data_IF_902667155182
#
_entry.id   IF_902667155182
#
_cell.length_a   1.000
_cell.length_b   1.000
_cell.length_c   1.000
_cell.angle_alpha   90.00
_cell.angle_beta   90.00
_cell.angle_gamma   90.00
#
_symmetry.space_group_name_H-M   'P 1'
#
loop_
_entity.id
_entity.type
_entity.pdbx_description
1 polymer ?
#
# COMPACT_ATOMS: atom_id res chain seq x y z
N UNK A 1 53.91 13.09 -18.94
CA UNK A 1 53.12 11.85 -19.67
C UNK A 1 51.50 12.48 -20.22
N UNK A 2 51.43 13.71 -19.58
CA UNK A 2 50.20 14.60 -20.19
C UNK A 2 49.36 15.33 -21.33
N UNK A 3 51.30 15.47 -21.96
CA UNK A 3 51.13 16.95 -22.47
C UNK A 3 50.88 16.10 -23.95
N UNK A 4 50.67 14.74 -24.51
CA UNK A 4 50.53 14.23 -26.00
C UNK A 4 48.71 13.78 -25.88
N UNK A 5 48.42 13.40 -25.10
CA UNK A 5 46.44 13.69 -25.42
C UNK A 5 46.02 14.72 -25.42
N UNK A 6 46.46 15.52 -24.31
CA UNK A 6 45.70 17.20 -24.51
C UNK A 6 46.18 17.80 -25.65
N UNK A 7 47.18 17.02 -26.71
CA UNK A 7 47.73 17.58 -27.94
C UNK A 7 46.99 17.03 -28.72
N UNK A 8 46.61 15.88 -28.28
CA UNK A 8 45.96 15.45 -29.57
C UNK A 8 44.48 15.92 -30.10
N UNK A 9 43.64 16.14 -28.61
CA UNK A 9 42.63 16.60 -28.95
C UNK A 9 42.44 18.36 -29.23
N UNK A 10 43.79 18.99 -28.92
CA UNK A 10 44.33 20.22 -29.80
C UNK A 10 44.08 20.14 -31.02
N UNK A 11 44.48 19.12 -31.78
CA UNK A 11 44.87 18.57 -33.54
C UNK A 11 43.26 18.58 -33.63
N UNK A 12 42.46 17.86 -33.01
CA UNK A 12 41.44 17.53 -33.11
C UNK A 12 40.34 19.10 -33.37
N UNK A 13 40.67 20.08 -32.36
CA UNK A 13 39.54 20.82 -32.19
C UNK A 13 39.77 21.82 -33.34
N UNK A 14 41.45 22.41 -33.82
CA UNK A 14 41.94 22.68 -35.37
C UNK A 14 41.60 21.96 -36.48
N UNK A 15 41.52 20.90 -36.48
CA UNK A 15 40.75 19.78 -37.55
C UNK A 15 39.27 20.59 -37.88
N UNK A 16 38.50 21.00 -36.58
CA UNK A 16 37.02 21.01 -36.62
C UNK A 16 37.02 22.24 -36.84
N UNK A 17 37.63 23.43 -36.26
CA UNK A 17 37.79 24.84 -36.75
C UNK A 17 38.38 25.27 -37.73
N UNK A 18 39.20 24.09 -38.48
CA UNK A 18 39.08 24.47 -40.19
C UNK A 18 38.39 23.89 -41.29
N UNK A 19 36.94 23.47 -40.29
CA UNK A 19 35.91 23.18 -41.45
C UNK A 19 35.28 21.47 -41.54
N UNK A 20 36.62 20.97 -40.55
CA UNK A 20 36.33 19.67 -40.60
C UNK A 20 34.95 19.09 -39.96
N UNK A 21 34.34 17.71 -40.28
CA UNK A 21 33.06 17.61 -39.54
C UNK A 21 33.39 16.52 -38.22
N UNK A 22 32.59 16.66 -37.38
CA UNK A 22 32.79 15.95 -36.37
C UNK A 22 31.69 14.73 -36.08
N UNK A 23 31.70 13.36 -36.21
CA UNK A 23 30.46 12.50 -35.45
C UNK A 23 30.94 12.07 -34.47
N UNK A 24 30.67 12.17 -33.08
CA UNK A 24 30.73 11.81 -31.88
C UNK A 24 29.53 10.84 -31.32
N UNK A 25 30.22 9.57 -30.57
CA UNK A 25 29.73 8.26 -30.69
C UNK A 25 30.02 8.14 -29.38
N UNK A 26 29.38 6.77 -28.65
CA UNK A 26 29.99 6.35 -27.22
C UNK A 26 31.38 5.84 -27.14
N UNK A 27 31.43 5.15 -28.33
CA UNK A 27 33.44 4.27 -28.36
C UNK A 27 34.38 5.16 -29.06
N UNK A 28 33.95 6.16 -30.08
CA UNK A 28 34.35 6.82 -30.79
C UNK A 28 34.16 8.22 -31.71
N UNK A 29 35.44 8.86 -31.80
CA UNK A 29 35.18 10.38 -32.16
C UNK A 29 35.49 10.10 -33.86
N UNK A 30 34.56 10.58 -34.66
CA UNK A 30 34.68 10.76 -36.25
C UNK A 30 35.28 11.78 -36.79
N UNK A 31 36.03 12.46 -37.13
CA UNK A 31 36.45 13.33 -37.72
C UNK A 31 36.54 13.52 -39.27
N UNK A 32 36.04 13.99 -40.11
CA UNK A 32 36.15 14.07 -41.63
C UNK A 32 36.26 15.41 -41.89
N UNK A 33 37.49 15.68 -42.79
CA UNK A 33 37.71 16.85 -43.70
C UNK A 33 39.51 16.66 -44.28
N UNK A 34 39.62 17.84 -44.66
CA UNK A 34 40.87 18.35 -45.05
C UNK A 34 42.16 18.30 -43.94
N UNK A 35 43.87 18.07 -44.09
CA UNK A 35 44.35 18.17 -43.04
C UNK A 35 45.01 19.29 -43.43
N UNK A 36 45.11 20.67 -42.90
CA UNK A 36 45.77 21.98 -43.37
C UNK A 36 46.93 22.06 -43.82
N UNK A 37 48.27 21.09 -43.67
CA UNK A 37 49.44 21.14 -43.70
C UNK A 37 50.07 19.62 -43.77
N UNK A 38 51.32 19.50 -44.35
CA UNK A 38 52.36 18.27 -44.15
C UNK A 38 52.67 18.02 -42.90
N UNK A 39 53.15 19.18 -42.11
CA UNK A 39 52.71 19.40 -40.52
C UNK A 39 51.90 18.14 -39.98
N UNK A 40 50.80 18.66 -40.10
CA UNK A 40 49.19 18.01 -39.70
C UNK A 40 49.04 16.47 -39.94
N UNK A 41 49.86 16.56 -40.67
CA UNK A 41 49.59 14.76 -41.54
C UNK A 41 50.92 14.14 -40.67
N UNK A 42 51.84 14.87 -40.60
CA UNK A 42 52.88 13.87 -40.01
C UNK A 42 51.91 13.84 -38.48
N UNK A 43 51.85 14.48 -37.95
CA UNK A 43 51.36 14.77 -36.12
C UNK A 43 50.37 13.99 -36.01
N UNK A 44 49.34 13.80 -37.12
CA UNK A 44 48.17 12.90 -37.08
C UNK A 44 48.82 11.17 -37.18
N UNK A 45 49.91 11.06 -38.42
CA UNK A 45 50.52 9.73 -38.23
C UNK A 45 51.60 9.50 -37.09
N UNK A 46 52.13 10.14 -36.25
CA UNK A 46 52.85 10.10 -35.36
C UNK A 46 51.40 9.40 -33.66
N UNK A 47 50.56 10.05 -33.60
CA UNK A 47 49.61 9.73 -32.98
C UNK A 47 48.80 8.42 -33.13
N UNK A 48 48.83 8.31 -34.70
CA UNK A 48 48.66 6.68 -34.76
C UNK A 48 49.25 5.58 -34.29
N UNK A 49 50.83 5.59 -35.01
CA UNK A 49 51.52 5.08 -34.22
C UNK A 49 51.58 4.71 -32.78
N UNK A 50 51.75 5.65 -31.89
CA UNK A 50 51.40 5.60 -30.33
C UNK A 50 50.65 6.36 -29.72
N UNK A 51 49.67 6.14 -29.67
CA UNK A 51 48.14 6.51 -29.44
C UNK A 51 48.21 6.32 -27.86
N UNK A 52 48.12 7.94 -27.54
CA UNK A 52 48.18 8.57 -26.57
C UNK A 52 46.76 8.23 -25.40
N UNK A 53 47.43 7.53 -24.13
CA UNK A 53 46.16 7.53 -22.93
C UNK A 53 45.55 8.88 -22.68
N UNK A 54 44.25 8.61 -22.42
CA UNK A 54 42.96 7.20 -22.69
C UNK A 54 42.75 6.50 -23.69
N UNK A 55 43.14 7.03 -24.82
CA UNK A 55 42.21 6.95 -26.22
C UNK A 55 42.82 5.43 -26.18
N UNK A 56 42.31 4.82 -27.07
CA UNK A 56 42.19 3.05 -26.94
C UNK A 56 43.33 3.02 -28.76
N UNK A 57 42.39 3.48 -29.35
CA UNK A 57 42.67 3.61 -31.16
C UNK A 57 43.05 5.18 -31.73
N UNK A 58 43.79 5.06 -33.04
CA UNK A 58 43.50 5.85 -33.63
C UNK A 58 43.95 5.52 -35.59
N UNK A 59 42.91 5.75 -36.27
CA UNK A 59 42.75 5.71 -37.48
C UNK A 59 42.71 7.21 -38.53
N UNK A 60 43.95 6.65 -39.63
CA UNK A 60 43.55 8.53 -40.26
C UNK A 60 43.30 7.48 -41.68
N UNK A 61 42.36 7.55 -42.22
CA UNK A 61 42.16 6.69 -43.36
C UNK A 61 41.89 7.67 -44.37
N UNK A 62 42.12 7.25 -45.97
CA UNK A 62 41.86 7.77 -46.91
C UNK A 62 41.01 7.17 -47.67
N UNK A 63 39.60 7.71 -47.86
CA UNK A 63 38.82 7.17 -48.94
C UNK A 63 39.36 7.04 -50.38
N UNK A 64 40.41 7.99 -50.84
CA UNK A 64 40.95 7.77 -52.43
C UNK A 64 41.96 6.58 -52.37
N UNK A 65 42.52 6.03 -51.65
CA UNK A 65 43.19 5.37 -51.43
C UNK A 65 43.02 3.91 -51.06
N UNK A 66 41.77 3.95 -50.39
CA UNK A 66 41.31 2.63 -50.02
C UNK A 66 41.56 2.02 -49.14
N UNK A 67 42.37 2.96 -48.26
CA UNK A 67 43.24 2.24 -46.73
C UNK A 67 44.09 3.58 -46.06
N UNK A 68 44.80 3.18 -45.16
CA UNK A 68 45.24 4.37 -44.13
C UNK A 68 46.57 4.43 -44.88
N UNK A 69 46.44 5.97 -44.40
CA UNK A 69 47.60 6.56 -44.12
C UNK A 69 49.03 5.74 -43.67
N UNK A 70 49.76 6.13 -44.10
CA UNK A 70 51.61 5.51 -43.77
C UNK A 70 51.89 6.46 -43.27
N UNK A 71 53.03 6.67 -42.53
CA UNK A 71 54.97 7.20 -42.80
C UNK A 71 55.24 7.52 -44.01
N UNK A 72 55.32 8.24 -44.72
CA UNK A 72 56.26 8.70 -45.98
C UNK A 72 55.10 8.78 -46.87
N UNK A 73 53.74 9.13 -46.85
CA UNK A 73 53.09 9.18 -47.90
C UNK A 73 53.21 11.22 -47.97
N UNK A 74 52.98 11.34 -49.54
CA UNK A 74 52.90 12.62 -49.68
C UNK A 74 51.66 13.15 -48.99
N UNK A 75 51.99 14.47 -48.74
CA UNK A 75 50.70 15.26 -48.35
C UNK A 75 50.39 15.69 -49.67
N UNK A 76 48.72 15.89 -49.79
CA UNK A 76 47.71 16.37 -50.55
C UNK A 76 46.94 17.27 -50.19
N UNK A 77 47.01 18.57 -50.17
CA UNK A 77 46.21 19.72 -49.51
C UNK A 77 44.27 19.69 -49.89
N UNK A 78 44.40 18.73 -50.83
CA UNK A 78 43.08 18.70 -51.45
C UNK A 78 42.50 17.11 -51.16
N UNK A 79 43.43 16.54 -50.42
CA UNK A 79 43.25 15.18 -49.78
C UNK A 79 41.88 14.87 -48.86
N UNK A 80 40.63 14.47 -49.09
CA UNK A 80 39.80 14.24 -47.79
C UNK A 80 40.23 13.28 -46.92
N UNK A 81 40.38 13.55 -45.45
CA UNK A 81 40.80 12.35 -44.79
C UNK A 81 39.47 11.57 -43.48
N UNK A 82 39.72 10.88 -43.34
CA UNK A 82 38.69 9.91 -42.03
C UNK A 82 39.61 9.92 -40.79
N UNK A 83 39.11 10.47 -39.88
CA UNK A 83 40.17 9.92 -38.77
C UNK A 83 38.97 9.65 -37.91
N UNK A 84 39.57 8.40 -37.21
CA UNK A 84 38.31 7.90 -36.49
C UNK A 84 39.76 7.34 -34.88
N UNK A 85 39.20 8.41 -33.85
CA UNK A 85 39.93 8.48 -32.08
C UNK A 85 38.62 7.33 -31.79
N UNK A 86 39.33 5.98 -31.33
CA UNK A 86 38.82 5.62 -30.18
C UNK A 86 38.68 6.21 -28.82
N UNK A 87 37.80 5.59 -28.28
CA UNK A 87 37.46 6.68 -26.61
C UNK A 87 37.55 5.29 -25.61
N UNK A 88 38.16 5.31 -24.70
CA UNK A 88 37.62 4.79 -23.36
C UNK A 88 36.59 3.91 -22.99
N UNK A 89 36.45 2.77 -22.86
CA UNK A 89 35.55 1.85 -22.36
C UNK A 89 35.45 1.69 -21.01
N UNK A 90 34.92 2.72 -19.84
CA UNK A 90 34.34 2.42 -18.60
C UNK A 90 33.18 1.97 -18.27
N UNK A 91 32.65 1.43 -17.62
CA UNK A 91 31.86 0.82 -17.19
C UNK A 91 30.52 2.05 -16.68
N UNK A 92 29.38 2.62 -17.56
CA UNK A 92 28.45 3.70 -16.63
C UNK A 92 29.22 4.80 -16.86
N UNK A 93 30.61 5.02 -17.58
CA UNK A 93 30.75 6.10 -18.40
C UNK A 93 30.77 6.67 -19.81
N UNK A 94 30.26 7.52 -20.47
CA UNK A 94 30.40 7.95 -21.54
C UNK A 94 31.32 9.01 -21.80
N UNK A 95 32.10 9.12 -22.79
CA UNK A 95 33.58 10.11 -23.37
C UNK A 95 33.24 10.71 -23.95
N UNK A 96 33.57 12.20 -24.15
CA UNK A 96 33.74 13.21 -24.86
C UNK A 96 34.31 14.14 -25.31
N UNK A 97 34.96 14.44 -26.87
CA UNK A 97 36.04 15.44 -26.43
C UNK A 97 35.07 16.65 -26.70
N UNK A 98 33.84 16.96 -27.82
CA UNK A 98 33.07 18.14 -27.80
C UNK A 98 31.97 18.37 -27.02
N UNK A 99 31.62 19.71 -26.90
CA UNK A 99 30.15 19.11 -26.09
C UNK A 99 28.97 19.24 -27.51
N UNK A 100 29.63 19.73 -28.64
CA UNK A 100 28.09 19.93 -29.81
C UNK A 100 27.68 18.37 -30.03
N UNK A 101 28.42 16.87 -29.50
CA UNK A 101 28.35 15.77 -30.30
C UNK A 101 27.01 15.00 -28.71
N UNK A 102 26.74 15.79 -27.75
CA UNK A 102 26.19 15.75 -26.81
C UNK A 102 24.18 15.92 -27.02
N UNK A 103 24.01 16.59 -27.33
CA UNK A 103 22.46 16.64 -27.80
C UNK A 103 22.10 14.89 -28.53
N UNK A 104 22.88 14.74 -29.43
CA UNK A 104 22.38 13.38 -30.31
C UNK A 104 22.69 12.34 -29.53
N UNK A 105 23.62 12.17 -28.39
CA UNK A 105 23.47 11.09 -27.54
C UNK A 105 22.44 11.30 -26.01
N UNK A 106 22.13 12.90 -26.05
CA UNK A 106 20.76 12.58 -25.08
C UNK A 106 19.66 12.38 -25.47
N UNK A 107 19.54 12.55 -26.86
CA UNK A 107 18.08 12.31 -27.30
C UNK A 107 17.82 10.87 -27.35
N UNK A 108 19.09 9.92 -26.87
CA UNK A 108 18.38 9.00 -26.69
C UNK A 108 17.78 7.96 -26.03
N UNK A 109 17.23 7.08 -25.62
CA UNK A 109 16.25 6.52 -24.81
C UNK A 109 16.51 6.09 -23.37
N UNK A 110 18.00 5.46 -23.48
CA UNK A 110 19.05 5.18 -22.40
C UNK A 110 20.28 6.31 -22.37
N UNK A 111 20.69 6.83 -21.51
CA UNK A 111 21.81 7.38 -20.75
C UNK A 111 22.95 6.39 -20.07
N UNK A 112 23.95 6.95 -20.07
CA UNK A 112 24.83 6.41 -19.05
C UNK A 112 24.76 7.15 -17.78
N UNK A 113 25.33 6.84 -16.32
CA UNK A 113 25.02 7.50 -15.69
C UNK A 113 26.24 8.50 -15.67
N UNK A 114 27.20 8.95 -15.72
CA UNK A 114 28.36 9.69 -16.20
C UNK A 114 28.31 10.15 -17.67
N UNK A 115 28.99 11.38 -17.59
CA UNK A 115 29.50 11.85 -18.97
C UNK A 115 30.35 13.00 -18.53
N UNK A 116 31.43 12.44 -19.43
CA UNK A 116 33.08 13.43 -18.71
C UNK A 116 33.51 14.11 -20.42
N UNK A 117 33.40 15.00 -20.55
CA UNK A 117 33.32 15.96 -21.66
C UNK A 117 34.63 16.96 -21.57
N UNK A 118 35.46 16.62 -22.50
CA UNK A 118 36.72 17.78 -22.64
C UNK A 118 36.60 19.11 -22.49
N UNK A 119 35.99 19.33 -23.45
CA UNK A 119 35.20 20.92 -23.69
C UNK A 119 34.61 21.43 -22.55
N UNK A 120 34.69 20.97 -21.17
CA UNK A 120 33.98 20.95 -20.27
C UNK A 120 34.84 21.70 -19.22
N UNK A 121 34.60 22.64 -18.48
CA UNK A 121 35.05 23.57 -17.66
C UNK A 121 34.17 22.92 -16.07
N UNK A 122 35.12 22.89 -14.69
CA UNK A 122 34.60 22.21 -13.38
C UNK A 122 33.24 23.46 -13.46
N UNK A 123 33.44 24.32 -13.84
CA UNK A 123 31.86 25.70 -13.44
C UNK A 123 30.80 24.86 -13.85
N UNK A 124 30.97 24.53 -15.36
CA UNK A 124 29.59 24.00 -16.03
C UNK A 124 29.18 22.61 -15.28
N UNK A 125 29.70 21.81 -14.64
CA UNK A 125 29.45 20.51 -14.12
C UNK A 125 28.38 20.44 -13.25
N UNK A 126 27.60 19.62 -13.62
CA UNK A 126 25.99 19.46 -12.97
C UNK A 126 25.76 18.23 -12.78
N UNK A 127 24.64 17.89 -12.17
CA UNK A 127 24.54 16.30 -11.36
C UNK A 127 22.91 16.50 -11.07
N UNK A 128 22.31 15.25 -11.43
CA UNK A 128 21.04 14.94 -11.45
C UNK A 128 20.71 13.44 -11.20
N UNK A 129 20.21 13.18 -10.59
CA UNK A 129 19.92 11.97 -9.49
C UNK A 129 20.50 10.41 -10.21
N UNK A 130 20.63 10.29 -11.46
CA UNK A 130 20.96 9.46 -12.48
C UNK A 130 22.22 9.43 -13.24
N UNK A 131 22.29 10.84 -13.27
CA UNK A 131 23.52 11.20 -14.19
C UNK A 131 24.19 12.53 -13.76
N UNK A 132 25.59 12.09 -14.09
CA UNK A 132 26.35 13.30 -13.86
C UNK A 132 27.79 13.67 -14.60
N UNK A 133 27.35 15.42 -15.12
CA UNK A 133 28.04 14.88 -16.37
C UNK A 133 29.33 16.73 -15.60
N UNK A 134 30.73 16.10 -16.01
CA UNK A 134 31.49 16.52 -15.31
C UNK A 134 32.73 16.94 -16.36
N UNK A 135 33.65 17.68 -16.50
CA UNK A 135 35.18 17.97 -16.57
C UNK A 135 36.07 16.49 -16.81
N UNK A 136 35.81 15.86 -18.55
CA UNK A 136 37.00 15.41 -18.44
C UNK A 136 38.26 15.27 -18.62
N UNK A 137 39.10 15.60 -17.10
CA UNK A 137 40.73 15.18 -16.78
C UNK A 137 41.48 13.90 -17.97
N UNK A 138 41.75 14.40 -18.35
CA UNK A 138 42.92 13.65 -19.61
C UNK A 138 43.93 12.67 -18.96
N UNK A 139 44.41 13.46 -17.96
CA UNK A 139 45.46 12.87 -16.47
C UNK A 139 45.28 12.51 -15.84
N UNK A 140 43.72 11.84 -15.54
CA UNK A 140 43.06 11.34 -14.37
C UNK A 140 42.27 10.02 -14.64
N UNK A 141 42.13 8.89 -14.42
CA UNK A 141 41.29 7.99 -14.81
C UNK A 141 39.78 8.36 -13.80
N UNK A 142 38.74 8.39 -14.85
CA UNK A 142 36.95 8.99 -14.28
C UNK A 142 37.11 7.89 -13.06
N UNK A 143 36.54 7.71 -12.51
CA UNK A 143 36.13 6.89 -11.04
C UNK A 143 34.74 6.37 -12.08
N UNK A 144 34.44 5.20 -11.53
CA UNK A 144 32.68 4.55 -11.81
C UNK A 144 31.91 5.14 -11.06
N UNK A 145 30.94 5.95 -11.72
CA UNK A 145 29.67 6.84 -11.33
C UNK A 145 29.42 5.70 -9.71
N UNK A 146 29.02 7.00 -8.72
CA UNK A 146 27.80 6.52 -7.54
C UNK A 146 27.24 5.61 -7.76
N UNK A 147 26.75 4.15 -6.81
CA UNK A 147 25.49 3.49 -7.37
C UNK A 147 24.32 4.05 -7.60
N UNK A 148 23.74 3.63 -8.50
CA UNK A 148 22.34 4.06 -9.08
C UNK A 148 21.20 3.94 -7.85
N UNK A 149 20.22 4.58 -7.47
CA UNK A 149 18.87 4.47 -7.15
C UNK A 149 18.26 3.64 -8.35
N UNK A 150 17.29 2.85 -7.87
CA UNK A 150 16.56 2.49 -8.74
C UNK A 150 15.66 2.93 -9.48
N UNK A 151 16.12 2.41 -10.85
CA UNK A 151 14.78 3.18 -12.28
C UNK A 151 13.55 3.94 -11.94
N UNK A 152 13.27 4.75 -12.06
CA UNK A 152 11.98 5.59 -12.02
C UNK A 152 11.48 5.30 -13.46
N UNK A 153 10.47 4.24 -13.55
CA UNK A 153 10.16 3.96 -15.08
C UNK A 153 8.43 4.22 -15.00
N UNK A 154 8.50 5.29 -15.92
CA UNK A 154 7.00 6.24 -15.78
C UNK A 154 6.02 5.61 -16.95
N UNK A 155 6.74 4.17 -17.69
CA UNK A 155 6.28 3.61 -18.84
C UNK A 155 4.87 2.99 -18.16
N UNK A 156 4.99 2.50 -17.15
CA UNK A 156 3.54 1.51 -16.53
C UNK A 156 2.38 2.61 -16.60
N UNK A 157 2.45 4.18 -16.55
CA UNK A 157 1.34 4.28 -16.10
C UNK A 157 1.01 5.32 -17.59
N UNK A 158 2.17 5.80 -18.46
CA UNK A 158 2.05 6.31 -20.04
C UNK A 158 1.69 5.62 -20.97
N UNK A 159 0.90 5.78 -21.37
CA UNK A 159 0.25 5.11 -22.81
C UNK A 159 1.07 5.85 -24.06
N UNK A 160 2.13 5.22 -24.52
CA UNK A 160 3.50 5.12 -25.44
C UNK A 160 2.58 4.88 -26.64
N UNK A 161 2.19 5.46 -27.74
CA UNK A 161 2.12 5.18 -29.25
C UNK A 161 2.99 6.07 -30.32
N UNK A 162 3.62 6.22 -29.75
CA UNK A 162 5.07 6.83 -30.99
C UNK A 162 5.81 5.17 -30.88
N UNK A 163 6.55 5.36 -32.52
CA UNK A 163 6.66 4.07 -32.82
C UNK A 163 8.17 3.93 -32.43
N UNK A 164 9.26 4.88 -32.13
CA UNK A 164 10.41 5.30 -31.03
C UNK A 164 10.40 5.24 -30.26
N UNK A 165 9.52 5.04 -29.53
CA UNK A 165 9.22 5.10 -27.80
C UNK A 165 9.65 6.27 -26.92
N UNK A 166 8.72 7.55 -27.41
CA UNK A 166 9.27 8.78 -26.63
C UNK A 166 9.15 8.75 -25.47
N UNK A 167 8.77 7.59 -24.46
CA UNK A 167 8.76 7.49 -23.18
C UNK A 167 9.88 6.78 -22.61
N UNK A 168 10.72 7.45 -21.64
CA UNK A 168 11.83 6.97 -21.03
C UNK A 168 11.89 5.49 -20.38
N UNK A 169 12.25 5.06 -19.87
CA UNK A 169 12.24 3.93 -19.11
C UNK A 169 13.49 4.41 -17.23
N UNK A 170 13.44 5.46 -17.63
CA UNK A 170 14.24 5.82 -15.80
C UNK A 170 14.46 7.34 -16.17
N UNK A 171 13.17 8.13 -15.22
CA UNK A 171 13.64 9.66 -15.42
C UNK A 171 14.31 10.31 -14.55
N UNK A 172 15.43 9.15 -13.44
CA UNK A 172 16.58 9.74 -12.62
C UNK A 172 17.46 10.47 -13.59
N UNK A 173 17.85 10.24 -14.45
CA UNK A 173 19.00 11.02 -15.43
C UNK A 173 18.31 12.78 -15.53
N UNK A 174 16.97 12.62 -16.14
CA UNK A 174 15.94 14.08 -15.73
C UNK A 174 16.32 15.29 -14.74
N UNK A 175 16.14 14.64 -13.44
CA UNK A 175 15.91 15.37 -12.09
C UNK A 175 16.92 16.06 -11.91
N UNK A 176 16.86 17.28 -12.27
CA UNK A 176 18.10 18.22 -11.42
C UNK A 176 18.23 17.81 -9.85
N UNK A 177 19.72 17.60 -9.89
CA UNK A 177 20.36 17.91 -8.28
C UNK A 177 20.99 18.90 -7.59
N UNK A 178 21.69 18.97 -8.63
CA UNK A 178 23.10 20.02 -8.68
C UNK A 178 23.04 20.94 -9.85
N UNK A 179 22.58 22.23 -10.14
CA UNK A 179 23.02 23.38 -11.12
C UNK A 179 24.14 23.51 -11.27
N UNK A 180 24.55 23.77 -12.47
CA UNK A 180 25.90 24.00 -12.89
C UNK A 180 26.08 25.43 -12.54
N UNK A 181 27.66 26.12 -11.85
CA UNK A 181 28.01 27.12 -11.66
C UNK A 181 27.78 28.51 -12.95
N UNK A 182 28.06 27.51 -14.17
CA UNK A 182 27.69 28.14 -15.49
C UNK A 182 27.14 27.69 -16.29
N UNK A 183 26.29 28.60 -17.35
CA UNK A 183 25.38 27.92 -18.02
C UNK A 183 26.70 27.35 -19.08
N UNK A 184 26.63 26.18 -19.98
CA UNK A 184 26.87 25.53 -21.38
C UNK A 184 26.03 25.24 -22.46
N UNK A 185 26.46 24.96 -23.74
CA UNK A 185 25.82 24.20 -24.45
C UNK A 185 25.12 22.87 -23.99
N UNK A 186 26.26 21.87 -23.64
CA UNK A 186 25.58 20.52 -22.86
C UNK A 186 24.49 20.61 -22.22
N UNK A 187 24.69 21.72 -20.52
CA UNK A 187 23.34 21.60 -20.11
C UNK A 187 22.25 22.51 -20.54
N UNK A 188 22.41 23.26 -21.78
CA UNK A 188 21.13 23.71 -22.55
C UNK A 188 20.08 22.57 -23.36
N UNK A 189 20.98 21.86 -24.02
CA UNK A 189 20.77 20.67 -24.41
C UNK A 189 20.19 19.75 -23.50
N UNK A 190 20.82 19.62 -22.56
CA UNK A 190 20.07 18.19 -21.30
C UNK A 190 18.70 19.10 -20.82
N UNK A 191 18.28 20.24 -20.50
CA UNK A 191 17.59 20.87 -20.10
C UNK A 191 16.14 20.90 -20.73
N UNK A 192 16.67 21.29 -22.32
CA UNK A 192 15.86 20.77 -23.09
C UNK A 192 15.06 20.03 -22.84
N UNK A 193 15.85 18.61 -23.53
CA UNK A 193 15.69 16.98 -23.31
C UNK A 193 15.01 16.42 -22.27
N UNK A 194 15.28 16.97 -20.76
CA UNK A 194 15.04 17.08 -19.58
C UNK A 194 13.78 17.36 -19.45
N UNK A 195 13.34 18.54 -20.07
CA UNK A 195 11.86 18.88 -19.48
C UNK A 195 11.18 18.24 -20.55
N UNK A 196 11.23 18.13 -21.98
CA UNK A 196 10.61 17.07 -22.60
C UNK A 196 10.25 15.41 -22.18
N UNK A 197 11.31 14.66 -21.65
CA UNK A 197 11.09 13.36 -20.81
C UNK A 197 10.63 13.39 -19.63
N UNK A 198 10.81 14.83 -18.87
CA UNK A 198 10.11 15.17 -17.36
C UNK A 198 8.16 15.06 -17.71
N UNK A 199 8.09 15.57 -18.80
CA UNK A 199 7.02 15.93 -18.90
C UNK A 199 6.00 14.26 -19.51
N UNK A 200 7.03 13.63 -20.44
CA UNK A 200 6.15 12.93 -20.98
C UNK A 200 6.42 12.03 -20.07
N UNK A 201 6.96 11.57 -18.80
CA UNK A 201 6.72 11.00 -18.01
C UNK A 201 5.56 11.42 -17.17
N UNK A 202 4.96 12.61 -17.05
CA UNK A 202 3.91 12.82 -16.37
C UNK A 202 2.60 13.02 -17.23
N UNK A 203 2.59 12.76 -18.54
CA UNK A 203 1.37 12.50 -18.74
C UNK A 203 0.78 11.29 -19.10
N UNK A 204 -0.14 11.88 -19.53
CA UNK A 204 -1.18 9.84 -19.81
C UNK A 204 -0.49 9.21 -21.09
N UNK A 205 -0.67 9.93 -22.05
CA UNK A 205 -0.17 9.14 -23.47
C UNK A 205 0.76 9.96 -24.28
N UNK A 206 1.35 9.86 -24.98
CA UNK A 206 2.26 9.78 -26.45
C UNK A 206 1.81 9.66 -27.56
N UNK A 207 1.75 10.34 -28.80
CA UNK A 207 1.64 9.94 -29.96
C UNK A 207 1.99 10.82 -30.98
N UNK A 208 2.43 9.92 -31.98
CA UNK A 208 2.64 11.06 -33.08
C UNK A 208 1.50 11.34 -34.35
N UNK A 209 1.89 12.47 -34.83
CA UNK A 209 0.55 13.12 -35.42
C UNK A 209 1.26 13.68 -36.08
N UNK A 210 1.20 13.69 -37.83
CA UNK A 210 1.61 14.63 -39.06
C UNK A 210 3.15 14.69 -38.84
N UNK A 211 3.89 13.88 -38.25
CA UNK A 211 5.86 13.91 -37.73
C UNK A 211 5.81 14.44 -36.56
N UNK A 212 4.94 15.36 -36.27
CA UNK A 212 4.68 15.75 -34.48
C UNK A 212 4.34 14.84 -33.36
N UNK A 213 5.52 15.00 -31.96
CA UNK A 213 5.21 14.26 -30.85
C UNK A 213 4.12 14.57 -30.09
N UNK A 214 3.16 14.61 -29.93
CA UNK A 214 2.14 15.05 -28.80
C UNK A 214 2.14 14.20 -27.50
N UNK A 215 2.29 15.35 -26.59
CA UNK A 215 2.50 14.93 -25.28
C UNK A 215 0.82 14.89 -24.58
N UNK A 216 -0.07 14.23 -23.95
CA UNK A 216 -1.55 14.29 -23.92
C UNK A 216 -1.74 13.97 -21.91
N UNK A 217 -2.24 15.30 -21.54
CA UNK A 217 -2.34 15.21 -20.02
C UNK A 217 -4.15 14.73 -19.98
N UNK A 218 -4.39 13.94 -19.18
CA UNK A 218 -5.44 13.31 -19.11
C UNK A 218 -5.65 12.39 -20.23
N UNK A 219 -6.51 11.24 -19.68
CA UNK A 219 -7.03 10.79 -20.92
C UNK A 219 -8.12 10.27 -21.53
N UNK A 220 -9.39 11.50 -20.53
CA UNK A 220 -10.77 11.77 -20.41
C UNK A 220 -10.75 12.97 -20.48
N UNK A 221 -11.72 13.67 -21.16
CA UNK A 221 -11.79 15.02 -21.35
C UNK A 221 -12.19 15.91 -19.12
N UNK A 222 -11.85 17.29 -19.18
CA UNK A 222 -11.00 18.00 -20.23
C UNK A 222 -9.40 17.03 -21.02
N UNK A 223 -9.14 17.60 -22.10
CA UNK A 223 -7.66 17.00 -22.73
C UNK A 223 -6.97 18.08 -23.00
N UNK A 224 -5.41 17.96 -22.49
CA UNK A 224 -4.83 18.89 -22.77
C UNK A 224 -3.76 18.18 -23.57
N UNK A 225 -2.90 18.86 -24.48
CA UNK A 225 -1.97 18.85 -25.52
C UNK A 225 -0.85 19.24 -25.35
N UNK A 226 0.32 19.32 -25.32
CA UNK A 226 1.41 20.13 -25.36
C UNK A 226 2.39 19.19 -26.67
N UNK A 227 3.20 19.72 -27.28
CA UNK A 227 4.20 19.19 -28.88
C UNK A 227 5.58 19.12 -27.52
N UNK A 228 6.34 17.80 -27.50
CA UNK A 228 7.24 17.29 -27.02
C UNK A 228 8.32 18.68 -27.40
N UNK A 229 8.26 19.85 -28.54
CA UNK A 229 9.76 20.21 -28.91
C UNK A 229 9.03 21.51 -28.70
N UNK A 230 7.95 21.72 -27.95
CA UNK A 230 7.52 22.96 -27.30
C UNK A 230 8.80 23.93 -26.83
N UNK A 231 9.09 25.18 -27.74
CA UNK A 231 9.76 26.34 -27.17
C UNK A 231 9.87 26.65 -25.76
N UNK A 232 8.75 26.69 -25.03
CA UNK A 232 8.27 26.58 -23.64
C UNK A 232 8.85 25.74 -22.57
N UNK A 233 9.15 24.42 -22.97
CA UNK A 233 9.43 23.63 -22.04
C UNK A 233 10.66 23.73 -21.16
N UNK A 234 11.63 24.19 -22.22
CA UNK A 234 13.11 24.02 -21.42
C UNK A 234 13.40 24.85 -19.60
N UNK A 235 12.15 26.26 -20.09
CA UNK A 235 11.90 27.22 -18.57
C UNK A 235 11.51 26.44 -17.66
N UNK A 236 10.36 25.47 -17.59
CA UNK A 236 9.95 24.53 -17.07
C UNK A 236 10.27 23.69 -16.09
N UNK A 237 11.50 23.46 -16.13
CA UNK A 237 12.33 21.88 -16.09
C UNK A 237 12.06 21.94 -14.21
N UNK A 238 12.13 23.36 -13.89
CA UNK A 238 11.93 23.08 -12.11
C UNK A 238 10.86 22.83 -11.56
N UNK A 239 9.81 22.86 -12.07
CA UNK A 239 8.39 22.75 -12.28
C UNK A 239 7.58 21.31 -12.35
N UNK A 240 8.85 20.80 -13.39
CA UNK A 240 7.93 19.75 -13.98
C UNK A 240 9.69 18.36 -12.71
N UNK A 241 10.37 18.94 -12.19
CA UNK A 241 11.18 18.12 -11.55
C UNK A 241 10.45 17.96 -10.28
N UNK A 242 9.81 19.52 -9.56
CA UNK A 242 9.30 19.45 -8.91
C UNK A 242 7.94 18.39 -8.35
N UNK A 243 6.92 18.09 -9.62
CA UNK A 243 6.09 17.55 -9.76
C UNK A 243 6.40 16.02 -9.99
N UNK A 244 7.64 15.91 -10.87
CA UNK A 244 7.92 14.43 -10.69
C UNK A 244 8.64 13.53 -10.01
N UNK A 245 9.41 14.68 -8.48
CA UNK A 245 9.67 14.15 -7.24
C UNK A 245 8.39 14.07 -6.55
N UNK A 246 7.23 14.98 -6.69
CA UNK A 246 5.84 14.04 -5.67
C UNK A 246 5.32 13.44 -6.08
N UNK A 247 5.18 12.81 -7.61
CA UNK A 247 4.68 11.63 -8.21
C UNK A 247 5.20 10.38 -7.64
N UNK A 248 6.64 10.53 -8.41
CA UNK A 248 7.74 9.53 -8.40
C UNK A 248 8.20 8.94 -6.55
N UNK A 249 8.61 10.07 -6.36
CA UNK A 249 9.24 9.88 -4.95
C UNK A 249 8.64 10.34 -3.69
N UNK A 250 7.30 10.89 -3.63
CA UNK A 250 7.00 11.15 -2.29
C UNK A 250 6.29 10.01 -1.39
N UNK A 251 5.77 8.54 -2.21
CA UNK A 251 5.41 7.17 -1.31
C UNK A 251 5.11 6.37 -2.55
N UNK A 252 4.20 5.33 -2.06
CA UNK A 252 3.89 4.37 -2.86
C UNK A 252 2.69 4.48 -3.70
N UNK A 253 1.93 5.70 -3.40
CA UNK A 253 0.70 5.64 -4.41
C UNK A 253 1.03 6.37 -5.64
N UNK A 254 2.14 6.07 -6.79
CA UNK A 254 2.51 6.78 -7.62
C UNK A 254 1.32 6.78 -9.06
N UNK A 255 0.49 6.15 -8.87
CA UNK A 255 -0.90 5.23 -9.56
C UNK A 255 -1.60 6.65 -9.50
N UNK A 256 -2.11 6.79 -8.34
CA UNK A 256 -2.98 8.31 -7.88
C UNK A 256 -2.43 9.27 -8.04
N UNK A 257 -1.26 9.46 -7.77
CA UNK A 257 -0.68 11.07 -7.61
C UNK A 257 -0.55 11.42 -9.14
N UNK A 258 -0.14 10.40 -9.73
CA UNK A 258 0.10 10.46 -11.71
C UNK A 258 -1.11 10.93 -12.06
N UNK A 259 -1.93 10.08 -11.85
CA UNK A 259 -3.52 10.49 -12.29
C UNK A 259 -4.32 11.57 -12.07
N UNK A 260 -3.86 11.87 -10.86
CA UNK A 260 -4.32 13.39 -10.07
C UNK A 260 -4.07 14.41 -10.86
N UNK A 261 -2.25 14.48 -11.25
CA UNK A 261 -1.71 15.45 -11.88
C UNK A 261 -2.28 15.91 -13.05
N UNK A 262 -2.14 14.12 -13.63
CA UNK A 262 -2.23 14.49 -15.38
C UNK A 262 -3.77 15.04 -15.45
N UNK A 263 -4.81 14.85 -14.40
CA UNK A 263 -5.92 15.59 -14.73
C UNK A 263 -6.18 16.62 -14.17
N UNK A 264 -5.48 17.44 -13.16
CA UNK A 264 -5.19 18.64 -13.18
C UNK A 264 -4.47 19.05 -13.88
N UNK A 265 -3.12 18.77 -14.18
CA UNK A 265 -2.97 19.49 -15.68
C UNK A 265 -3.47 19.99 -16.84
N UNK A 266 -4.57 18.84 -16.88
CA UNK A 266 -5.63 18.71 -17.91
C UNK A 266 -7.03 20.37 -17.72
N UNK A 267 -6.71 20.39 -16.29
CA UNK A 267 -7.89 21.29 -16.31
C UNK A 267 -7.28 22.96 -15.83
N UNK A 268 -6.03 22.37 -15.44
CA UNK A 268 -5.29 23.86 -15.51
C UNK A 268 -5.36 24.74 -16.40
N UNK A 269 -4.97 24.48 -17.40
CA UNK A 269 -5.01 25.08 -18.97
C UNK A 269 -6.05 26.23 -19.19
N UNK A 270 -5.35 27.34 -19.36
CA UNK A 270 -6.22 28.22 -19.64
C UNK A 270 -5.72 28.93 -20.97
N UNK A 271 -6.47 29.77 -21.45
CA UNK A 271 -5.71 30.37 -22.59
C UNK A 271 -4.77 31.99 -22.38
N UNK A 272 -3.88 31.71 -23.14
CA UNK A 272 -2.98 33.04 -22.72
C UNK A 272 -1.76 32.38 -21.83
N UNK A 273 -2.24 31.58 -21.11
CA UNK A 273 -0.97 31.33 -19.68
C UNK A 273 0.03 30.55 -19.85
N UNK A 274 0.98 31.10 -19.69
CA UNK A 274 2.18 30.18 -20.15
C UNK A 274 2.03 28.99 -19.15
N UNK A 275 2.93 28.25 -19.82
CA UNK A 275 3.16 26.75 -19.27
C UNK A 275 3.75 26.18 -17.67
N UNK A 276 4.85 27.49 -17.63
CA UNK A 276 5.13 26.94 -15.96
C UNK A 276 4.17 27.56 -14.51
N UNK A 277 2.97 28.65 -15.21
CA UNK A 277 2.58 28.92 -14.14
C UNK A 277 1.32 27.45 -14.52
N UNK A 278 0.94 27.48 -15.54
CA UNK A 278 -0.23 26.05 -15.53
C UNK A 278 0.28 24.68 -14.53
N UNK A 279 1.60 24.52 -14.67
CA UNK A 279 2.13 23.38 -14.14
C UNK A 279 2.16 23.42 -12.87
N UNK A 280 2.62 24.40 -12.10
CA UNK A 280 2.11 25.03 -10.29
C UNK A 280 0.91 25.27 -9.99
N UNK A 281 -0.08 25.59 -10.56
CA UNK A 281 -1.74 25.69 -10.38
C UNK A 281 -1.75 23.87 -10.38
N UNK A 282 -1.25 23.40 -11.30
CA UNK A 282 -1.67 22.28 -11.51
C UNK A 282 -0.81 20.95 -10.46
N UNK A 283 -0.06 21.18 -9.85
CA UNK A 283 1.01 20.42 -9.02
C UNK A 283 0.06 20.93 -7.27
N UNK A 284 -0.33 21.82 -7.15
CA UNK A 284 -1.14 22.73 -6.03
C UNK A 284 -2.11 21.79 -6.25
N UNK A 285 -3.11 21.67 -7.54
CA UNK A 285 -4.73 21.37 -7.09
C UNK A 285 -4.13 19.62 -7.07
N UNK A 286 -3.28 19.21 -7.47
CA UNK A 286 -2.99 17.40 -7.64
C UNK A 286 -2.26 16.90 -5.79
N UNK A 287 -1.74 18.25 -5.40
CA UNK A 287 -1.41 17.78 -4.08
C UNK A 287 -3.28 18.20 -2.96
N UNK A 288 -3.96 19.06 -3.26
CA UNK A 288 -4.98 19.26 -2.49
C UNK A 288 -6.05 17.98 -2.79
N UNK A 289 -6.12 17.73 -3.98
CA UNK A 289 -6.96 16.93 -4.42
C UNK A 289 -6.26 15.13 -3.83
N UNK A 290 -5.32 15.29 -3.87
CA UNK A 290 -4.62 13.80 -2.85
C UNK A 290 -5.24 13.64 -1.87
N UNK A 291 -4.46 14.65 -1.17
CA UNK A 291 -5.30 15.07 0.55
C UNK A 291 -6.94 14.43 0.68
N UNK A 292 -7.65 14.93 -0.12
CA UNK A 292 -8.94 15.13 -0.06
C UNK A 292 -9.20 13.45 -0.37
N UNK A 293 -8.37 12.95 -1.48
CA UNK A 293 -8.96 11.54 -1.64
C UNK A 293 -7.98 10.44 -0.41
N UNK A 294 -7.10 10.75 0.26
CA UNK A 294 -6.59 10.19 1.46
C UNK A 294 -7.49 10.46 2.38
N UNK A 295 -8.03 11.53 2.73
CA UNK A 295 -9.04 12.05 3.59
C UNK A 295 -10.35 11.17 3.61
N UNK A 296 -10.60 11.13 2.15
CA UNK A 296 -12.55 10.49 1.95
C UNK A 296 -11.94 8.64 1.73
N UNK A 297 -10.78 8.40 1.89
CA UNK A 297 -10.80 7.02 1.82
C UNK A 297 -10.81 6.67 3.42
N UNK A 298 -10.13 7.36 4.19
CA UNK A 298 -9.82 7.18 5.61
C UNK A 298 -11.54 7.22 5.74
N UNK A 299 -11.96 8.07 5.71
CA UNK A 299 -13.84 8.03 6.23
C UNK A 299 -14.85 7.04 5.79
N UNK A 300 -14.50 6.22 4.87
CA UNK A 300 -15.00 5.11 4.14
C UNK A 300 -14.57 3.53 4.88
N UNK A 301 -12.94 3.84 5.30
CA UNK A 301 -12.92 2.58 5.95
C UNK A 301 -13.24 2.85 7.45
N UNK A 302 -13.46 4.04 8.47
CA UNK A 302 -13.92 3.92 9.72
C UNK A 302 -15.57 3.85 9.78
N UNK A 303 -16.10 4.16 8.48
CA UNK A 303 -17.76 3.96 8.19
C UNK A 303 -17.45 2.34 7.69
N UNK A 304 -17.09 1.42 7.16
CA UNK A 304 -16.84 0.23 7.11
C UNK A 304 -16.95 -0.44 8.73
N UNK A 305 -15.77 -0.11 9.06
CA UNK A 305 -15.61 -0.17 10.63
C UNK A 305 -16.84 -0.52 11.58
N UNK A 306 -17.29 0.96 11.48
CA UNK A 306 -18.77 1.10 12.19
C UNK A 306 -19.85 0.11 11.68
N UNK A 307 -20.34 -0.39 10.40
CA UNK A 307 -21.13 -0.87 9.73
C UNK A 307 -20.72 -2.30 10.22
N UNK A 308 -19.73 -2.59 10.23
CA UNK A 308 -18.74 -4.24 10.61
C UNK A 308 -19.04 -4.22 12.23
N UNK A 309 -19.01 -3.20 13.24
CA UNK A 309 -19.87 -3.33 14.28
C UNK A 309 -20.74 -3.56 14.81
N UNK A 310 -21.80 -2.97 13.77
CA UNK A 310 -23.47 -2.41 14.01
C UNK A 310 -23.58 -4.24 13.69
N UNK A 311 -23.04 -4.55 13.04
CA UNK A 311 -23.87 -6.29 12.00
C UNK A 311 -23.26 -7.23 12.88
N UNK A 312 -22.14 -6.95 13.79
CA UNK A 312 -21.87 -7.82 14.69
C UNK A 312 -22.55 -7.64 15.93
N UNK A 313 -23.22 -6.44 16.78
CA UNK A 313 -23.63 -6.07 17.70
C UNK A 313 -25.23 -6.88 17.57
N UNK A 314 -25.96 -6.81 16.37
CA UNK A 314 -27.22 -7.25 15.63
C UNK A 314 -26.74 -8.68 15.55
N UNK A 315 -25.72 -9.16 15.14
CA UNK A 315 -25.74 -10.58 15.05
C UNK A 315 -26.15 -11.21 16.81
N UNK A 316 -25.22 -10.65 17.24
CA UNK A 316 -24.61 -11.39 18.59
C UNK A 316 -25.63 -10.88 19.54
N UNK A 317 -26.60 -10.30 19.23
CA UNK A 317 -28.30 -9.67 19.78
C UNK A 317 -29.29 -10.71 19.36
N UNK A 318 -29.20 -10.99 17.75
CA UNK A 318 -30.32 -12.15 17.40
C UNK A 318 -29.67 -13.78 18.12
N UNK A 319 -28.66 -13.76 18.26
CA UNK A 319 -27.89 -15.28 18.81
C UNK A 319 -28.97 -15.25 20.39
N UNK A 320 -28.56 -14.40 20.85
CA UNK A 320 -28.99 -14.05 22.35
C UNK A 320 -30.03 -14.18 22.51
N UNK A 321 -31.16 -13.71 21.50
CA UNK A 321 -32.41 -13.99 21.52
C UNK A 321 -33.09 -15.64 21.19
N UNK A 322 -32.13 -16.04 19.74
CA UNK A 322 -32.90 -17.67 19.68
C UNK A 322 -32.16 -18.37 20.71
N UNK A 323 -31.20 -18.06 21.75
CA UNK A 323 -30.90 -18.96 22.75
C UNK A 323 -32.27 -18.74 23.85
N UNK A 324 -32.83 -17.58 23.96
CA UNK A 324 -33.99 -17.21 24.78
C UNK A 324 -34.59 -17.85 24.31
N UNK A 325 -35.21 -17.76 23.17
CA UNK A 325 -36.65 -18.33 22.43
C UNK A 325 -36.22 -20.12 22.42
N UNK A 326 -35.25 -20.71 22.60
CA UNK A 326 -35.19 -22.10 22.44
C UNK A 326 -34.96 -21.99 24.02
N UNK A 327 -34.42 -21.68 24.81
CA UNK A 327 -34.58 -21.74 26.75
C UNK A 327 -36.24 -21.52 26.73
N UNK A 328 -36.75 -20.73 26.52
CA UNK A 328 -39.01 -20.66 26.40
C UNK A 328 -39.60 -22.04 25.72
N UNK A 329 -38.92 -22.30 24.63
CA UNK A 329 -39.49 -24.05 24.17
C UNK A 329 -39.05 -24.86 24.65
N UNK A 330 -38.06 -24.74 25.20
CA UNK A 330 -37.30 -26.05 26.07
C UNK A 330 -38.54 -25.96 27.36
N UNK A 331 -38.89 -24.84 27.75
CA UNK A 331 -39.97 -24.49 29.16
C UNK A 331 -41.36 -24.58 28.30
N UNK A 332 -41.71 -24.82 26.96
CA UNK A 332 -43.31 -24.93 26.81
C UNK A 332 -43.47 -26.88 26.86
N UNK A 333 -41.87 -27.36 26.30
CA UNK A 333 -42.31 -28.68 26.24
C UNK A 333 -42.25 -29.40 26.95
N UNK A 334 -41.19 -28.69 28.10
CA UNK A 334 -41.26 -29.29 29.49
C UNK A 334 -43.11 -29.31 30.35
N UNK A 335 -43.49 -28.12 30.32
CA UNK A 335 -44.48 -27.72 30.80
C UNK A 335 -45.87 -28.90 30.30
N UNK A 336 -45.59 -29.09 29.05
CA UNK A 336 -46.66 -29.79 28.06
C UNK A 336 -46.57 -31.32 28.51
N UNK A 337 -45.61 -31.75 28.71
CA UNK A 337 -44.55 -33.05 29.40
C UNK A 337 -45.18 -33.31 30.63
N UNK A 338 -45.03 -32.43 31.62
CA UNK A 338 -45.14 -32.33 33.14
C UNK A 338 -46.92 -31.89 33.19
N UNK A 339 -47.60 -31.50 32.57
CA UNK A 339 -48.86 -31.44 32.81
C UNK A 339 -49.70 -32.34 33.36
N UNK A 340 -49.91 -33.69 32.43
CA UNK A 340 -50.16 -34.59 32.54
C UNK A 340 -49.80 -35.48 34.06
N UNK A 341 -48.67 -35.37 34.08
CA UNK A 341 -48.58 -35.89 35.56
C UNK A 341 -49.19 -35.06 37.01
N UNK A 342 -48.60 -33.34 36.68
CA UNK A 342 -49.57 -32.99 37.47
C UNK A 342 -50.87 -33.27 37.77
N UNK A 343 -51.54 -32.84 36.80
CA UNK A 343 -53.22 -33.01 36.79
C UNK A 343 -53.40 -34.34 36.64
N UNK A 344 -52.94 -35.70 36.48
CA UNK A 344 -53.38 -37.12 37.18
C UNK A 344 -52.99 -37.17 38.87
N UNK A 345 -51.98 -36.44 39.26
CA UNK A 345 -51.65 -36.83 40.94
C UNK A 345 -52.88 -35.46 41.35
N UNK A 346 -52.93 -34.37 40.50
CA UNK A 346 -54.08 -33.31 41.20
C UNK A 346 -55.83 -34.38 41.17
N UNK A 347 -55.48 -34.69 40.28
CA UNK A 347 -57.21 -36.16 40.06
C UNK A 347 -57.27 -37.64 41.08
N UNK A 348 -56.31 -37.50 41.31
CA UNK A 348 -55.47 -38.61 42.36
C UNK A 348 -55.69 -38.00 43.46
N UNK A 349 -55.82 -36.54 43.84
CA UNK A 349 -55.75 -36.03 45.40
C UNK A 349 -57.21 -36.23 45.96
N UNK A 350 -58.04 -36.73 45.37
CA UNK A 350 -59.09 -37.84 45.91
C UNK A 350 -59.09 -38.80 46.43
N UNK A 351 -57.84 -39.42 46.45
CA UNK A 351 -57.12 -40.66 46.99
C UNK A 351 -56.29 -40.31 48.08
N UNK A 352 -56.00 -40.72 48.90
CA UNK A 352 -54.44 -40.52 49.68
C UNK A 352 -53.23 -41.10 48.90
N UNK A 353 -52.42 -39.62 48.44
CA UNK A 353 -51.59 -39.90 47.14
C UNK A 353 -50.20 -40.53 48.36
N UNK A 354 -49.65 -41.98 47.78
CA UNK A 354 -48.31 -42.42 48.16
C UNK A 354 -47.14 -40.84 48.41
N UNK A 355 -47.00 -40.49 49.49
CA UNK A 355 -45.99 -39.82 50.16
C UNK A 355 -44.73 -39.84 49.19
N UNK A 356 -44.07 -40.89 48.75
CA UNK A 356 -43.22 -40.83 47.83
C UNK A 356 -43.32 -40.58 47.01
N UNK A 357 -44.34 -40.74 46.09
CA UNK A 357 -44.35 -39.86 44.65
C UNK A 357 -44.66 -38.48 44.51
N UNK A 358 -45.66 -37.88 45.61
CA UNK A 358 -45.28 -36.36 46.80
C UNK A 358 -44.05 -35.84 46.60
N UNK A 359 -43.70 -36.53 47.48
CA UNK A 359 -42.38 -35.82 47.74
C UNK A 359 -41.30 -35.50 46.39
N UNK A 360 -41.32 -36.77 45.74
CA UNK A 360 -40.51 -36.97 44.06
C UNK A 360 -40.89 -35.65 43.19
N UNK A 361 -42.38 -35.38 43.27
CA UNK A 361 -42.23 -34.46 42.89
C UNK A 361 -42.34 -32.85 42.90
N UNK A 362 -42.23 -33.30 44.52
CA UNK A 362 -41.59 -31.40 45.34
C UNK A 362 -40.15 -31.42 44.90
N UNK A 363 -39.41 -32.40 45.13
CA UNK A 363 -37.83 -32.34 44.65
C UNK A 363 -37.74 -31.69 43.08
N UNK A 364 -38.40 -32.89 42.26
CA UNK A 364 -37.92 -32.39 40.85
C UNK A 364 -38.26 -30.66 40.62
N UNK A 365 -39.97 -30.43 41.38
CA UNK A 365 -40.03 -29.06 40.78
C UNK A 365 -39.16 -28.32 41.11
N UNK A 366 -38.13 -28.08 42.55
CA UNK A 366 -37.28 -27.54 43.53
C UNK A 366 -36.03 -27.53 42.32
N UNK A 367 -35.84 -28.93 42.17
CA UNK A 367 -34.47 -29.13 40.58
C UNK A 367 -34.39 -28.52 39.28
N UNK A 368 -35.94 -28.76 39.09
CA UNK A 368 -35.99 -27.62 38.00
C UNK A 368 -35.78 -25.86 38.00
N UNK A 369 -36.74 -25.72 38.79
CA UNK A 369 -36.81 -23.92 39.13
C UNK A 369 -35.07 -23.45 39.53
N UNK A 370 -34.57 -24.47 40.22
CA UNK A 370 -33.16 -23.96 40.20
C UNK A 370 -32.22 -24.08 38.92
N UNK A 371 -32.55 -24.98 38.09
CA UNK A 371 -31.82 -25.37 36.73
C UNK A 371 -32.52 -24.09 35.60
N UNK A 372 -33.92 -24.12 35.93
CA UNK A 372 -34.34 -22.83 35.27
C UNK A 372 -33.85 -21.37 35.01
N UNK A 373 -33.42 -20.82 36.63
CA UNK A 373 -32.72 -19.89 37.17
C UNK A 373 -31.39 -19.73 36.35
N UNK A 374 -30.85 -21.01 36.99
CA UNK A 374 -29.42 -20.90 36.47
C UNK A 374 -28.76 -21.16 35.33
N UNK A 375 -29.93 -21.23 33.94
CA UNK A 375 -29.40 -21.39 33.02
C UNK A 375 -29.84 -19.66 32.20
N UNK A 376 -30.82 -19.07 32.58
CA UNK A 376 -31.11 -17.74 32.58
C UNK A 376 -30.18 -17.06 33.14
N UNK A 377 -29.09 -17.00 33.89
CA UNK A 377 -28.39 -16.22 34.71
C UNK A 377 -27.20 -16.24 33.35
N UNK A 378 -27.15 -17.94 33.70
CA UNK A 378 -26.13 -18.02 32.64
C UNK A 378 -25.75 -17.32 31.44
N UNK A 379 -27.05 -17.71 30.88
CA UNK A 379 -27.14 -17.36 29.38
C UNK A 379 -27.15 -15.50 29.13
N UNK A 380 -27.87 -15.08 29.98
CA UNK A 380 -27.81 -13.34 30.23
C UNK A 380 -26.83 -13.16 30.55
N UNK A 381 -25.64 -13.25 31.85
CA UNK A 381 -24.49 -13.13 32.50
C UNK A 381 -23.53 -13.52 31.09
N UNK A 382 -23.45 -14.45 30.45
CA UNK A 382 -22.46 -14.70 29.08
C UNK A 382 -22.26 -13.35 28.38
N UNK A 383 -24.08 -13.02 27.99
CA UNK A 383 -24.18 -11.73 26.63
C UNK A 383 -23.57 -10.40 27.37
N UNK A 384 -24.19 -10.22 28.77
CA UNK A 384 -23.67 -9.29 29.64
C UNK A 384 -21.86 -8.85 29.56
N UNK A 385 -20.97 -9.81 29.20
CA UNK A 385 -19.57 -10.35 29.58
C UNK A 385 -19.25 -10.10 27.93
N UNK A 386 -19.78 -10.75 26.92
CA UNK A 386 -19.50 -10.42 25.44
C UNK A 386 -19.54 -9.15 25.60
N UNK A 387 -20.88 -8.39 25.47
CA UNK A 387 -20.79 -6.88 25.40
C UNK A 387 -19.91 -6.27 25.97
N UNK A 388 -19.08 -6.44 27.62
CA UNK A 388 -18.43 -6.00 28.28
C UNK A 388 -17.23 -5.62 27.41
N UNK A 389 -17.17 -7.36 26.79
CA UNK A 389 -15.68 -7.66 26.18
C UNK A 389 -15.04 -6.43 24.98
N UNK A 390 -16.19 -6.69 24.37
CA UNK A 390 -16.33 -6.19 22.89
C UNK A 390 -16.46 -4.40 23.10
N UNK A 391 -16.85 -4.04 23.72
CA UNK A 391 -17.18 -2.39 24.21
C UNK A 391 -15.01 -2.19 24.53
N UNK A 392 -14.84 -2.71 25.85
CA UNK A 392 -13.45 -2.70 26.02
C UNK A 392 -12.51 -2.58 24.73
N UNK A 393 -12.24 -3.24 23.60
CA UNK A 393 -11.55 -3.39 22.94
C UNK A 393 -11.62 -2.20 21.79
N UNK A 394 -13.52 -1.97 21.94
CA UNK A 394 -13.09 -0.58 21.08
C UNK A 394 -13.21 0.58 21.50
N UNK A 395 -13.47 0.71 22.93
CA UNK A 395 -12.91 1.96 23.32
C UNK A 395 -11.73 2.22 23.50
N UNK A 396 -10.16 1.05 23.51
CA UNK A 396 -9.25 1.19 23.60
C UNK A 396 -8.89 1.81 21.59
N UNK A 397 -9.68 1.59 20.92
CA UNK A 397 -9.68 2.31 19.65
C UNK A 397 -9.77 3.35 19.73
N UNK A 398 -10.67 3.96 20.60
CA UNK A 398 -10.97 5.64 21.02
C UNK A 398 -10.48 6.50 21.27
N UNK A 399 -9.52 5.94 22.46
CA UNK A 399 -8.72 6.68 23.30
C UNK A 399 -7.96 7.84 22.47
N UNK A 400 -7.96 7.80 21.25
CA UNK A 400 -7.03 8.72 20.42
C UNK A 400 -7.87 9.95 20.07
N UNK A 401 -9.57 10.04 20.46
CA UNK A 401 -10.46 11.24 19.79
C UNK A 401 -11.52 11.57 20.74
N UNK A 402 -11.21 11.04 21.87
CA UNK A 402 -12.22 11.57 22.77
C UNK A 402 -11.65 11.82 24.22
N UNK A 403 -12.11 12.84 25.18
CA UNK A 403 -11.55 13.03 26.34
C UNK A 403 -12.07 12.06 27.27
N UNK A 404 -11.22 11.47 28.58
CA UNK A 404 -11.70 10.62 29.66
C UNK A 404 -13.12 10.90 30.29
N UNK A 405 -13.49 12.20 30.41
CA UNK A 405 -14.41 12.76 30.97
C UNK A 405 -15.97 12.67 30.23
N UNK A 406 -15.41 12.79 28.84
CA UNK A 406 -16.67 12.68 28.00
C UNK A 406 -16.80 11.23 27.72
N UNK A 407 -16.23 10.29 27.68
CA UNK A 407 -16.12 9.01 27.64
C UNK A 407 -17.50 8.51 28.76
N UNK A 408 -17.07 8.97 30.12
CA UNK A 408 -17.64 8.89 31.42
C UNK A 408 -18.53 9.05 31.29
N UNK A 409 -19.25 10.45 30.72
CA UNK A 409 -20.37 10.62 30.81
C UNK A 409 -21.36 10.18 29.91
N UNK A 410 -21.20 9.97 28.71
CA UNK A 410 -22.02 9.30 27.65
C UNK A 410 -22.33 8.19 27.38
N UNK A 411 -21.02 7.37 28.22
CA UNK A 411 -20.98 5.60 27.72
C UNK A 411 -21.07 4.96 29.14
N UNK A 412 -20.07 5.36 29.71
CA UNK A 412 -19.72 4.34 31.06
C UNK A 412 -21.12 4.64 32.37
N UNK A 413 -21.33 5.38 32.18
CA UNK A 413 -22.31 6.26 33.90
C UNK A 413 -23.32 5.33 33.61
N UNK A 414 -24.08 5.69 31.89
CA UNK A 414 -25.69 4.70 32.16
C UNK A 414 -25.46 3.52 31.97
N UNK A 415 -24.46 2.59 31.61
CA UNK A 415 -23.99 1.49 31.24
C UNK A 415 -24.04 0.58 32.57
N UNK A 416 -23.56 1.76 33.60
CA UNK A 416 -23.01 0.70 34.98
C UNK A 416 -24.11 1.22 35.30
N UNK A 417 -25.28 2.00 35.49
CA UNK A 417 -26.38 1.99 36.10
C UNK A 417 -27.37 1.01 35.67
N UNK A 418 -27.10 0.63 34.45
CA UNK A 418 -28.46 -0.28 33.92
C UNK A 418 -28.00 -1.63 34.20
N UNK A 419 -26.86 -1.93 34.15
CA UNK A 419 -25.94 -3.45 35.39
C UNK A 419 -26.12 -3.42 36.73
N UNK A 420 -25.96 -2.34 37.01
CA UNK A 420 -26.49 -1.93 38.34
C UNK A 420 -28.01 -2.54 38.58
N UNK A 421 -28.74 -1.96 38.13
CA UNK A 421 -30.14 -2.28 38.01
C UNK A 421 -30.59 -3.70 37.87
N UNK A 422 -29.75 -4.16 36.73
CA UNK A 422 -29.71 -5.58 36.51
C UNK A 422 -29.94 -6.69 37.76
N UNK A 423 -28.51 -6.09 38.25
CA UNK A 423 -28.32 -7.37 39.45
C UNK A 423 -29.05 -7.13 40.76
N UNK A 424 -29.65 -5.66 40.48
CA UNK A 424 -30.35 -5.77 41.76
C UNK A 424 -31.66 -6.15 41.93
N UNK A 425 -32.39 -6.42 40.88
CA UNK A 425 -33.19 -6.76 40.27
C UNK A 425 -33.25 -8.65 39.83
N UNK A 426 -32.40 -9.00 39.84
CA UNK A 426 -32.18 -10.33 39.36
C UNK A 426 -31.51 -10.73 41.14
N UNK A 427 -30.26 -10.24 42.02
CA UNK A 427 -30.60 -10.60 43.34
C UNK A 427 -32.12 -10.78 43.66
N UNK A 428 -33.14 -9.79 43.97
CA UNK A 428 -34.19 -9.86 44.43
C UNK A 428 -35.42 -10.75 43.88
N UNK A 429 -35.25 -11.38 42.47
CA UNK A 429 -35.55 -12.91 42.15
C UNK A 429 -35.08 -14.08 42.69
N UNK A 430 -33.81 -14.00 42.99
CA UNK A 430 -33.01 -14.86 43.78
C UNK A 430 -33.49 -15.31 45.09
N UNK A 431 -33.83 -14.31 45.58
CA UNK A 431 -34.56 -14.61 47.07
C UNK A 431 -35.81 -15.34 46.48
N UNK A 432 -36.60 -14.46 46.13
CA UNK A 432 -37.60 -14.91 45.66
C UNK A 432 -37.82 -16.71 45.22
N UNK A 433 -37.09 -16.93 44.80
CA UNK A 433 -37.10 -18.21 43.69
C UNK A 433 -36.39 -19.22 44.81
N UNK A 434 -35.28 -18.93 45.79
CA UNK A 434 -34.76 -19.56 46.47
C UNK A 434 -35.62 -19.73 47.90
N UNK A 435 -36.83 -18.52 48.09
CA UNK A 435 -37.79 -19.09 49.23
C UNK A 435 -38.60 -20.19 48.68
N UNK A 436 -38.82 -19.84 47.23
CA UNK A 436 -39.68 -20.97 46.66
C UNK A 436 -39.15 -22.57 46.65
N UNK A 437 -37.88 -22.61 46.48
CA UNK A 437 -37.27 -23.70 46.70
C UNK A 437 -37.20 -24.11 47.16
N UNK A 438 -37.15 -23.08 48.94
CA UNK A 438 -37.08 -23.91 50.41
C UNK A 438 -38.11 -24.23 50.67
N UNK A 439 -39.39 -23.63 50.36
CA UNK A 439 -40.43 -24.19 50.53
C UNK A 439 -41.02 -25.14 50.21
N UNK A 440 -41.02 -25.79 48.58
CA UNK A 440 -40.93 -26.88 47.75
C UNK A 440 -40.42 -27.72 48.63
N UNK A 441 -38.84 -27.86 49.16
CA UNK A 441 -37.79 -28.67 50.16
C UNK A 441 -38.87 -29.05 51.19
N UNK A 442 -38.99 -28.25 51.55
CA UNK A 442 -39.60 -28.26 53.13
C UNK A 442 -40.99 -29.25 52.82
N UNK A 443 -41.96 -29.14 52.10
CA UNK A 443 -43.10 -29.80 51.68
C UNK A 443 -42.56 -31.23 51.26
N UNK A 444 -41.47 -31.25 50.39
CA UNK A 444 -40.75 -32.59 49.74
C UNK A 444 -40.39 -33.87 51.29
N UNK A 445 -40.00 -33.05 52.13
CA UNK A 445 -39.53 -33.40 53.56
C UNK A 445 -40.54 -33.83 54.17
N UNK A 446 -41.25 -32.98 54.79
CA UNK A 446 -42.58 -33.35 55.49
C UNK A 446 -43.37 -34.24 54.77
N UNK A 447 -43.41 -34.58 53.60
CA UNK A 447 -44.15 -35.63 52.67
C UNK A 447 -43.42 -36.88 52.71
N UNK A 448 -42.43 -36.90 53.06
CA UNK A 448 -41.68 -38.29 53.38
C UNK A 448 -41.49 -38.50 54.81
N UNK A 449 -41.78 -37.59 55.71
CA UNK A 449 -41.83 -38.18 56.85
C UNK A 449 -42.82 -38.61 57.40
N UNK A 450 -44.18 -38.33 56.84
CA UNK A 450 -45.85 -39.18 57.24
C UNK A 450 -45.49 -40.51 56.29
N UNK A 451 -44.28 -40.93 55.90
CA UNK A 451 -43.96 -42.49 55.13
C UNK A 451 -43.50 -43.49 56.25
N UNK A 452 -43.49 -42.71 57.54
CA UNK A 452 -42.67 -43.73 58.52
C UNK A 452 -43.84 -44.38 59.93
N UNK A 453 -44.80 -45.34 59.63
CA UNK A 453 -45.61 -46.24 60.23
C UNK A 453 -44.34 -46.33 61.17
N UNK A 454 -44.75 -46.33 62.55
CA UNK A 454 -44.50 -47.15 64.36
C UNK A 454 -44.59 -48.18 63.96
N UNK A 455 -43.54 -49.16 63.74
CA UNK A 455 -43.41 -50.46 63.88
C UNK A 455 -42.56 -50.97 64.69
N UNK A 456 -43.09 -51.50 66.30
CA UNK A 456 -42.77 -52.78 67.03
C UNK A 456 -43.21 -52.69 68.44
N UNK A 457 -44.29 -53.04 68.77
CA UNK A 457 -44.00 -54.16 70.05
C UNK A 457 -44.85 -55.10 70.13
N UNK A 458 -44.66 -56.75 69.46
CA UNK A 458 -45.77 -57.81 70.20
C UNK A 458 -45.07 -58.57 71.51
N UNK A 459 -46.07 -59.02 72.36
CA UNK A 459 -46.34 -60.41 73.51
C UNK A 459 -45.55 -60.03 74.76
N UNK A 460 -45.94 -60.56 75.36
CA UNK A 460 -46.59 -61.75 76.60
C UNK A 460 -46.95 -61.42 77.71
N UNK A 461 -47.91 -61.93 78.42
CA UNK A 461 -48.11 -63.34 78.36
C UNK A 461 -49.48 -63.40 79.66
N UNK A 462 -50.52 -64.15 79.55
CA UNK A 462 -50.55 -64.78 80.71
C UNK A 462 -52.40 -65.37 80.50
N UNK A 463 -52.42 -66.31 80.16
CA UNK A 463 -54.14 -67.04 79.99
C UNK A 463 -53.90 -68.01 81.39
N UNK A 464 -55.13 -68.16 82.23
CA UNK A 464 -55.74 -69.56 81.53
C UNK A 464 -56.83 -70.19 81.29
N UNK A 465 -57.49 -71.17 80.58
CA UNK A 465 -59.03 -71.82 79.96
C UNK A 465 -59.38 -72.43 80.89
N UNK A 466 -60.25 -73.51 81.04
CA UNK A 466 -61.80 -74.06 80.20
C UNK A 466 -62.75 -73.86 80.74
N UNK A 467 -64.18 -73.77 80.04
CA UNK A 467 -64.85 -75.37 79.58
C UNK A 467 -65.99 -74.73 78.76
N UNK A 468 -66.23 -76.17 77.49
CA UNK A 468 -67.49 -76.42 77.61
C UNK A 468 -68.20 -76.11 76.15
N UNK A 469 -68.89 -76.84 75.89
CA UNK A 469 -69.76 -76.70 73.94
C UNK A 469 -71.18 -77.12 74.53
N UNK A 470 -72.17 -76.92 73.56
CA UNK A 470 -72.78 -77.64 72.62
C UNK A 470 -73.09 -77.37 71.48
N UNK A 471 -73.73 -78.00 70.24
CA UNK A 471 -74.14 -77.49 68.69
C UNK A 471 -74.97 -78.00 68.79
N UNK A 472 -76.04 -78.08 67.49
CA UNK A 472 -76.62 -77.40 66.66
C UNK A 472 -78.03 -77.80 66.28
N UNK A 473 -79.02 -77.50 65.77
CA UNK A 473 -80.01 -78.31 65.06
C UNK A 473 -79.92 -77.61 63.45
N UNK A 474 -79.83 -78.23 62.33
CA UNK A 474 -80.18 -77.68 60.86
C UNK A 474 -81.36 -78.39 60.38
N UNK A 475 -82.15 -77.82 59.82
CA UNK A 475 -83.48 -78.05 58.83
C UNK A 475 -83.52 -79.52 58.66
N UNK A 476 -85.42 -79.00 58.63
CA UNK A 476 -85.85 -80.39 58.07
C UNK A 476 -87.41 -80.07 58.11
N UNK A 477 -88.32 -80.86 57.34
CA UNK A 477 -88.56 -81.34 55.74
C UNK A 477 -89.09 -80.44 54.88
#
# INVERSE_FOLDING_TARGET
>A
MTSSSTHLVERARELVASGASADERIDALVLRGRLPSADAQVAWLEFADDVPPPFSSLQVYNPALGGDLVRGDDFDPMRDVIITLGKPVADGCAFFVFQSGIPHYLAQRAVLPRLAIVDFNSAQAFHARGLEVAAWDLAQPVPPPECSTGPIDPSRYVRDFVPDREIVTDLNPWMLVTAPAASSPAYQAWEAIAARRLLGGLVSRAWLEDGQVWLQAAATPPIYRIKADDSALPGTRSQLTEAASWVFLSGTDIEARHLLFSGELARARRPQQDLATTLDQALEAAKAAYEAHVQSSSRETLKALADLRKTVIDETQKVAQRAQDLAATLWRDLAVSAAPFVLKILGDATKTPDPIISSAFYFAAAGFIGLSFSLQWRINGAFFQSQAASRRIWMQSLYSYISVREREEIAETPIDQAMKNYRETHGALLVVYGLLIVVLIAFGVHALQDVTPSASNPAASVAPSPAAVPPPPAKLP
#
